data_IF_614886927962
#
_entry.id   IF_614886927962
#
_cell.length_a   1.000
_cell.length_b   1.000
_cell.length_c   1.000
_cell.angle_alpha   90.00
_cell.angle_beta   90.00
_cell.angle_gamma   90.00
#
_symmetry.space_group_name_H-M   'P 1'
#
loop_
_entity.id
_entity.type
_entity.pdbx_description
1 polymer ?
#
# COMPACT_ATOMS: atom_id res chain seq x y z
N UNK A 1 11.04 -26.55 14.12
CA UNK A 1 11.85 -25.79 13.85
C UNK A 1 11.56 -24.76 12.84
N UNK A 2 10.51 -23.57 13.34
CA UNK A 2 10.05 -22.64 12.16
C UNK A 2 11.03 -21.95 11.23
N UNK A 3 10.88 -22.42 10.29
CA UNK A 3 11.85 -22.12 9.17
C UNK A 3 11.81 -20.17 9.06
N UNK A 4 13.04 -19.74 9.22
CA UNK A 4 13.01 -18.19 8.97
C UNK A 4 12.70 -17.87 7.45
N UNK A 5 11.41 -17.49 7.28
CA UNK A 5 11.10 -16.86 5.82
C UNK A 5 12.49 -15.98 5.34
N UNK A 6 12.88 -15.83 4.17
CA UNK A 6 13.57 -15.04 3.56
C UNK A 6 13.23 -13.39 3.73
N UNK A 7 13.61 -12.57 4.20
CA UNK A 7 13.29 -11.57 3.71
C UNK A 7 13.73 -10.66 2.49
N UNK A 8 12.75 -10.05 1.90
CA UNK A 8 12.86 -9.97 0.10
C UNK A 8 13.01 -8.37 0.30
N UNK A 9 11.93 -7.48 0.78
CA UNK A 9 11.64 -6.58 1.22
C UNK A 9 11.65 -5.31 2.42
N UNK A 10 11.88 -4.26 2.78
CA UNK A 10 11.00 -3.70 4.07
C UNK A 10 10.77 -2.76 3.72
N UNK A 11 9.45 -2.15 3.48
CA UNK A 11 9.43 -0.42 3.50
C UNK A 11 8.73 0.09 4.64
N UNK A 12 8.15 1.29 4.64
CA UNK A 12 7.50 2.14 6.14
C UNK A 12 6.22 1.64 6.58
N UNK A 13 5.27 0.35 5.93
CA UNK A 13 4.05 -0.09 6.03
C UNK A 13 4.81 -1.45 6.11
N UNK A 14 4.70 -2.30 5.40
CA UNK A 14 4.96 -3.65 5.66
C UNK A 14 6.43 -4.23 5.09
N UNK A 15 6.64 -5.83 5.30
CA UNK A 15 7.96 -6.20 5.03
C UNK A 15 7.20 -7.52 3.99
N UNK A 16 7.94 -7.93 3.17
CA UNK A 16 8.06 -9.36 2.45
C UNK A 16 8.69 -9.84 2.61
N UNK A 17 8.19 -11.22 2.29
CA UNK A 17 8.78 -12.58 2.72
C UNK A 17 9.01 -13.51 1.78
N UNK A 18 9.74 -13.84 1.33
CA UNK A 18 9.29 -15.52 0.06
C UNK A 18 8.87 -16.39 1.23
N UNK A 19 7.97 -16.83 0.10
CA UNK A 19 7.08 -18.12 0.62
C UNK A 19 7.67 -19.23 -0.15
N UNK A 20 7.47 -19.00 -1.79
CA UNK A 20 8.33 -20.12 -2.59
C UNK A 20 8.66 -18.89 -3.58
N UNK A 21 8.71 -19.60 -5.01
CA UNK A 21 9.14 -19.55 -6.39
C UNK A 21 7.94 -18.04 -6.76
N UNK A 22 6.70 -18.65 -6.57
CA UNK A 22 5.90 -17.24 -7.41
C UNK A 22 4.40 -17.13 -5.81
N UNK A 23 5.23 -17.28 -5.07
CA UNK A 23 4.25 -16.31 -3.83
C UNK A 23 4.86 -15.45 -2.68
N UNK A 24 4.63 -14.73 -2.00
CA UNK A 24 5.21 -14.03 -1.01
C UNK A 24 4.21 -13.61 0.16
N UNK A 25 4.90 -13.32 1.28
CA UNK A 25 4.06 -13.22 2.24
C UNK A 25 4.39 -11.98 2.61
N UNK A 26 2.97 -10.91 3.13
CA UNK A 26 3.34 -9.09 2.72
C UNK A 26 2.93 -9.36 4.58
N UNK A 27 3.52 -8.86 5.38
CA UNK A 27 3.62 -8.53 7.07
C UNK A 27 3.21 -7.04 6.89
N UNK A 28 2.16 -6.59 7.49
CA UNK A 28 1.96 -5.02 7.88
C UNK A 28 2.72 -5.02 9.50
N UNK A 29 3.28 -3.55 9.74
CA UNK A 29 4.10 -3.16 11.06
C UNK A 29 3.10 -1.60 11.16
N UNK A 30 3.30 -1.79 12.87
CA UNK A 30 2.79 -0.97 13.40
C UNK A 30 3.78 0.52 13.58
N UNK A 31 4.37 0.71 12.59
CA UNK A 31 5.75 1.82 12.23
C UNK A 31 4.79 2.64 11.31
N UNK A 32 4.63 3.83 12.48
CA UNK A 32 3.98 5.35 11.57
C UNK A 32 5.06 6.25 11.44
N UNK A 33 5.25 7.16 10.54
CA UNK A 33 6.41 8.21 9.89
C UNK A 33 5.82 9.48 9.66
N UNK A 34 6.01 10.44 9.80
CA UNK A 34 5.63 11.81 9.15
C UNK A 34 6.73 12.71 8.89
N UNK A 35 6.28 13.49 8.16
CA UNK A 35 7.47 14.74 8.08
C UNK A 35 8.72 14.43 7.16
N UNK A 36 8.48 13.01 6.27
CA UNK A 36 9.45 12.79 5.63
C UNK A 36 10.76 11.51 6.29
N UNK A 37 9.93 11.48 7.24
CA UNK A 37 10.58 10.16 8.33
C UNK A 37 11.21 11.20 9.43
N UNK A 38 11.07 12.14 9.61
CA UNK A 38 11.53 13.24 10.37
C UNK A 38 10.65 13.02 11.91
N UNK A 39 9.44 12.66 12.05
CA UNK A 39 9.14 11.49 13.02
C UNK A 39 8.85 10.24 13.25
N UNK A 40 9.05 9.45 14.11
CA UNK A 40 9.15 7.97 14.23
C UNK A 40 8.42 7.79 15.41
N UNK A 41 7.06 6.69 15.22
CA UNK A 41 6.65 5.77 16.16
C UNK A 41 5.75 5.16 15.84
N UNK A 42 5.07 4.48 16.63
CA UNK A 42 4.27 3.04 16.61
C UNK A 42 3.08 3.64 16.72
N UNK A 43 1.94 2.83 16.09
CA UNK A 43 0.67 2.81 16.56
C UNK A 43 0.02 1.63 16.66
N UNK A 44 -0.65 1.32 17.79
CA UNK A 44 -0.73 0.11 18.59
C UNK A 44 -2.03 -0.55 17.14
N UNK A 45 -2.00 -1.68 16.77
CA UNK A 45 -2.76 -2.34 16.50
C UNK A 45 -3.34 -1.91 14.94
N UNK A 46 -2.05 -0.80 14.30
CA UNK A 46 -1.78 -0.08 12.86
C UNK A 46 -1.59 -0.98 11.89
N UNK A 47 -1.04 -2.13 11.78
CA UNK A 47 -0.79 -2.89 10.87
C UNK A 47 -1.96 -4.02 10.89
N UNK A 48 -2.65 -4.91 12.12
CA UNK A 48 -3.46 -5.57 11.88
C UNK A 48 -4.94 -4.43 10.89
N UNK A 49 -4.73 -3.58 10.94
CA UNK A 49 -6.10 -2.19 10.29
C UNK A 49 -5.72 -2.36 9.13
N UNK A 50 -4.70 -2.49 8.52
CA UNK A 50 -4.19 -1.65 7.52
C UNK A 50 -4.28 -3.37 6.65
N UNK A 51 -3.67 -4.39 7.56
CA UNK A 51 -4.17 -5.86 6.59
C UNK A 51 -5.73 -6.26 6.56
N UNK A 52 -6.20 -5.95 7.45
CA UNK A 52 -7.91 -5.95 7.30
C UNK A 52 -8.49 -5.31 6.57
N UNK A 53 -8.46 -4.01 6.42
CA UNK A 53 -8.89 -3.04 5.15
C UNK A 53 -8.35 -3.74 3.75
N UNK A 54 -6.70 -3.76 3.42
CA UNK A 54 -6.08 -4.15 2.63
C UNK A 54 -6.85 -5.63 1.61
N UNK A 55 -7.45 -6.47 2.40
CA UNK A 55 -7.43 -7.92 2.46
C UNK A 55 -9.26 -7.70 2.11
N UNK A 56 -9.80 -6.78 2.69
CA UNK A 56 -11.22 -6.70 2.07
C UNK A 56 -11.53 -6.02 0.82
N UNK A 57 -10.87 -4.73 0.57
CA UNK A 57 -10.61 -4.35 -0.72
C UNK A 57 -10.39 -5.18 -1.98
N UNK A 58 -9.26 -6.25 -1.91
CA UNK A 58 -8.39 -7.43 -2.72
C UNK A 58 -9.98 -7.89 -2.98
N UNK A 59 -10.45 -8.46 -2.14
CA UNK A 59 -11.41 -9.40 -1.89
C UNK A 59 -12.77 -9.05 -2.84
N UNK A 60 -13.78 -7.67 -2.65
CA UNK A 60 -14.35 -6.63 -3.43
C UNK A 60 -13.15 -6.92 -5.02
N UNK A 61 -12.02 -6.35 -5.44
CA UNK A 61 -11.94 -6.40 -6.42
C UNK A 61 -12.25 -7.85 -7.43
N UNK A 62 -11.63 -8.81 -6.75
CA UNK A 62 -11.76 -10.12 -7.02
C UNK A 62 -12.98 -10.75 -7.12
N UNK A 63 -14.03 -10.06 -6.83
CA UNK A 63 -15.29 -10.55 -7.13
C UNK A 63 -16.22 -10.00 -7.61
N UNK A 64 -15.74 -8.34 -8.03
CA UNK A 64 -15.74 -7.93 -9.21
C UNK A 64 -15.34 -7.94 -10.49
N UNK A 65 -14.44 -9.54 -10.81
CA UNK A 65 -13.74 -10.06 -11.63
C UNK A 65 -12.41 -8.84 -12.17
N UNK A 66 -11.32 -7.90 -11.08
CA UNK A 66 -10.83 -7.59 -11.40
C UNK A 66 -9.32 -8.35 -11.08
N UNK A 67 -8.79 -9.08 -11.44
CA UNK A 67 -7.68 -9.82 -11.35
C UNK A 67 -6.75 -9.03 -10.33
N UNK A 68 -6.10 -9.80 -9.27
CA UNK A 68 -5.52 -9.14 -8.04
C UNK A 68 -4.23 -10.20 -8.02
N UNK A 69 -2.69 -9.88 -7.02
CA UNK A 69 -2.07 -10.45 -6.74
C UNK A 69 -2.36 -11.05 -5.24
N UNK A 70 -3.84 -10.88 -5.02
CA UNK A 70 -4.01 -11.35 -3.41
C UNK A 70 -4.43 -12.53 -3.51
N UNK A 71 -4.45 -13.53 -2.80
CA UNK A 71 -4.73 -14.83 -2.53
C UNK A 71 -5.27 -14.99 -1.42
N UNK A 72 -5.01 -14.17 0.05
CA UNK A 72 -5.63 -14.83 1.27
C UNK A 72 -4.94 -14.21 2.22
N UNK A 73 -5.76 -13.54 3.36
CA UNK A 73 -5.27 -13.31 4.53
C UNK A 73 -4.83 -14.17 5.64
N UNK A 74 -3.87 -14.46 6.29
CA UNK A 74 -3.19 -15.56 7.10
C UNK A 74 -3.59 -15.40 8.21
N UNK A 75 -3.27 -14.02 9.18
CA UNK A 75 -3.30 -13.89 10.52
C UNK A 75 -3.55 -12.18 10.14
N UNK A 76 -3.96 -12.01 11.39
CA UNK A 76 -4.07 -10.42 11.95
C UNK A 76 -3.21 -9.71 11.53
N UNK A 77 -2.29 -9.76 10.57
CA UNK A 77 -1.21 -8.70 9.75
C UNK A 77 -0.50 -9.20 8.88
N UNK A 78 -0.75 -10.22 8.60
CA UNK A 78 -0.17 -11.27 7.22
C UNK A 78 -1.23 -11.34 5.95
N UNK A 79 -1.07 -11.32 4.71
CA UNK A 79 -1.68 -11.80 4.13
C UNK A 79 -0.39 -12.60 2.71
N UNK A 80 -1.07 -13.66 2.45
CA UNK A 80 -0.66 -14.51 0.87
C UNK A 80 -0.42 -13.73 0.01
N UNK A 81 0.38 -13.48 -0.94
CA UNK A 81 -0.05 -12.72 -2.56
C UNK A 81 0.43 -13.48 -3.27
N UNK A 82 0.38 -13.44 -4.53
CA UNK A 82 1.23 -13.85 -5.46
C UNK A 82 2.76 -12.80 -6.01
N UNK A 83 3.78 -13.89 -6.06
CA UNK A 83 4.87 -12.27 -6.46
C UNK A 83 5.00 -11.62 -7.98
N UNK A 84 5.07 -10.92 -7.92
CA UNK A 84 4.64 -10.28 -9.25
C UNK A 84 5.69 -8.74 -9.08
N UNK A 85 5.91 -8.85 -10.27
CA UNK A 85 7.32 -7.11 -10.83
C UNK A 85 6.35 -5.97 -10.96
N UNK A 86 6.62 -5.18 -10.01
CA UNK A 86 5.97 -4.21 -9.69
C UNK A 86 6.61 -3.09 -10.75
N UNK A 87 5.45 -2.49 -11.36
CA UNK A 87 5.27 -1.75 -12.61
C UNK A 87 5.64 0.19 -11.92
N UNK A 88 6.87 0.45 -11.83
CA UNK A 88 7.64 1.56 -10.73
C UNK A 88 6.73 3.14 -11.08
N UNK A 89 5.26 2.75 -11.24
CA UNK A 89 4.48 3.53 -11.37
C UNK A 89 3.63 3.85 -9.69
N UNK A 90 3.29 5.17 -9.85
CA UNK A 90 2.06 5.54 -8.82
C UNK A 90 0.98 6.11 -9.12
N UNK A 91 -0.15 5.51 -9.18
CA UNK A 91 -1.38 5.77 -10.33
C UNK A 91 -2.33 6.63 -8.86
N UNK A 92 -2.67 7.33 -9.05
CA UNK A 92 -3.64 8.45 -8.38
C UNK A 92 -4.53 8.80 -9.06
N UNK A 93 -5.78 8.73 -8.03
CA UNK A 93 -7.18 9.16 -8.82
C UNK A 93 -7.59 10.17 -7.79
N UNK A 94 -7.79 11.88 -8.24
CA UNK A 94 -8.41 12.76 -7.53
C UNK A 94 -9.62 13.26 -7.94
N UNK A 95 -10.52 13.21 -7.20
CA UNK A 95 -11.71 14.26 -6.97
C UNK A 95 -11.44 15.39 -6.56
N UNK A 96 -10.53 15.66 -5.84
CA UNK A 96 -10.32 17.07 -5.03
C UNK A 96 -9.17 17.56 -5.27
N UNK A 97 -8.83 18.65 -5.15
CA UNK A 97 -7.60 19.91 -4.65
C UNK A 97 -7.08 19.58 -3.23
N UNK A 98 -6.32 18.56 -3.04
CA UNK A 98 -5.20 18.06 -1.60
C UNK A 98 -4.13 18.20 -2.19
N UNK A 99 -2.98 18.21 -1.13
CA UNK A 99 -1.65 18.22 -1.03
C UNK A 99 -0.62 18.85 -2.18
N UNK A 100 0.06 18.07 -2.49
CA UNK A 100 1.00 18.56 -4.15
C UNK A 100 -0.01 19.35 -5.08
N UNK A 101 -0.99 19.06 -5.18
CA UNK A 101 -2.02 19.56 -6.23
C UNK A 101 -2.36 21.13 -5.81
N UNK A 102 -2.86 20.89 -4.56
CA UNK A 102 -3.45 22.14 -4.21
C UNK A 102 -2.05 23.39 -4.03
N UNK A 103 -1.51 22.85 -3.49
CA UNK A 103 0.42 23.61 -3.47
C UNK A 103 0.68 24.19 -4.81
N UNK A 104 0.56 23.58 -5.71
CA UNK A 104 1.00 23.56 -7.28
C UNK A 104 -0.07 24.87 -8.19
N UNK A 105 -1.41 24.42 -7.31
CA UNK A 105 -2.12 24.97 -8.28
C UNK A 105 -2.73 26.86 -6.96
N UNK A 106 -2.22 26.37 -6.08
CA UNK A 106 -2.60 27.41 -5.47
C UNK A 106 -4.42 27.51 -4.50
N UNK A 107 -4.84 26.38 -5.16
CA UNK A 107 -6.29 26.20 -4.63
C UNK A 107 -6.29 25.60 -3.25
N UNK A 108 -7.27 26.12 -2.45
CA UNK A 108 -8.09 25.67 -0.82
C UNK A 108 -8.23 23.96 -1.43
N UNK A 109 -7.38 23.45 -0.72
CA UNK A 109 -7.57 21.98 0.16
C UNK A 109 -9.36 22.08 -0.16
N UNK A 110 -9.69 20.79 -0.14
CA UNK A 110 -10.71 20.48 -0.37
C UNK A 110 -11.81 20.98 -1.65
N UNK A 111 -11.40 21.62 -2.54
CA UNK A 111 -12.30 22.06 -3.66
C UNK A 111 -12.23 20.79 -4.70
N UNK A 112 -13.52 20.92 -4.94
CA UNK A 112 -13.78 19.77 -5.77
C UNK A 112 -13.08 19.90 -7.27
N UNK A 113 -12.59 19.00 -7.81
CA UNK A 113 -12.36 19.28 -9.33
C UNK A 113 -13.28 19.26 -10.22
N UNK A 114 -13.49 20.04 -11.22
CA UNK A 114 -14.19 19.68 -12.49
C UNK A 114 -14.72 18.16 -13.21
N UNK A 115 -13.64 17.87 -13.14
CA UNK A 115 -13.11 16.11 -13.68
C UNK A 115 -12.57 15.48 -12.80
N UNK A 116 -12.68 13.82 -12.72
CA UNK A 116 -11.75 13.18 -12.14
C UNK A 116 -10.11 13.17 -12.77
N UNK A 117 -9.51 13.33 -12.12
CA UNK A 117 -7.82 13.47 -12.32
C UNK A 117 -7.39 12.13 -12.44
N UNK A 118 -6.29 12.03 -13.23
CA UNK A 118 -5.58 10.75 -13.10
C UNK A 118 -4.18 11.27 -13.23
N UNK A 119 -3.19 11.04 -12.08
CA UNK A 119 -1.69 11.15 -12.06
C UNK A 119 -1.05 10.12 -12.28
N UNK A 120 -0.18 9.90 -12.82
CA UNK A 120 1.18 9.23 -12.64
C UNK A 120 2.51 9.63 -12.33
N UNK A 121 2.87 9.08 -11.07
CA UNK A 121 4.51 9.36 -10.21
C UNK A 121 4.96 8.65 -10.79
N UNK A 122 6.49 8.87 -10.69
CA UNK A 122 7.44 7.97 -11.00
C UNK A 122 7.93 7.19 -9.77
N UNK A 123 7.98 5.79 -9.34
CA UNK A 123 8.51 6.01 -7.88
C UNK A 123 10.09 6.26 -7.91
N UNK A 124 10.62 5.88 -9.04
CA UNK A 124 12.17 5.77 -9.47
C UNK A 124 12.92 6.79 -9.25
N UNK A 125 11.93 8.40 -9.29
CA UNK A 125 13.09 9.32 -9.51
C UNK A 125 12.33 9.98 -7.62
N UNK A 126 11.95 9.30 -6.54
CA UNK A 126 11.92 9.49 -5.27
C UNK A 126 12.33 9.83 -4.02
#
# INVERSE_FOLDING_TARGET
>A
MATKLKKLYEGKAKIIYAKNNNQVIATYKNDATAFNNLKKGSIKNKGAINNSISSYLFQILNHCDIPTHFIKKIDKKSQLLKKVEIIPIEVLVRNLFAGSLSKKFGIKEGTPLSDTLIEYLSLIHI
#
